data_IF_118710980017
#
_entry.id   IF_118710980017
#
_cell.length_a   1.000
_cell.length_b   1.000
_cell.length_c   1.000
_cell.angle_alpha   90.00
_cell.angle_beta   90.00
_cell.angle_gamma   90.00
#
_symmetry.space_group_name_H-M   'P 1'
#
loop_
_entity.id
_entity.type
_entity.pdbx_description
1 polymer ?
#
# COMPACT_ATOMS: atom_id res chain seq x y z
N UNK A 1 -81.18 -11.70 17.53
CA UNK A 1 -80.30 -10.87 18.24
C UNK A 1 -79.24 -11.27 18.93
N UNK A 2 -78.15 -12.21 18.69
CA UNK A 2 -77.33 -12.71 19.47
C UNK A 2 -76.44 -11.67 20.14
N UNK A 3 -75.94 -10.99 20.87
CA UNK A 3 -74.97 -10.47 21.68
C UNK A 3 -74.05 -11.00 21.93
N UNK A 4 -73.06 -10.86 21.01
CA UNK A 4 -71.68 -11.49 21.55
C UNK A 4 -70.80 -10.72 22.37
N UNK A 5 -70.54 -11.66 23.84
CA UNK A 5 -69.91 -10.96 24.75
C UNK A 5 -68.49 -11.16 24.20
N UNK A 6 -68.04 -10.22 23.16
CA UNK A 6 -66.92 -10.06 22.47
C UNK A 6 -65.83 -9.43 23.92
N UNK A 7 -65.57 -10.59 25.32
CA UNK A 7 -64.36 -10.17 26.19
C UNK A 7 -63.95 -11.30 26.19
N UNK A 8 -62.60 -10.96 26.32
CA UNK A 8 -61.40 -11.72 26.23
C UNK A 8 -60.80 -11.45 26.80
N UNK A 9 -59.82 -12.82 28.07
CA UNK A 9 -58.77 -12.47 28.74
C UNK A 9 -57.48 -11.55 28.49
N UNK A 10 -57.07 -10.36 28.87
CA UNK A 10 -55.97 -9.46 28.60
C UNK A 10 -55.12 -10.64 29.29
N UNK A 11 -53.96 -10.71 28.49
CA UNK A 11 -52.63 -11.59 28.85
C UNK A 11 -52.49 -10.80 29.94
N UNK A 12 -52.24 -9.24 30.35
CA UNK A 12 -51.11 -8.69 31.22
C UNK A 12 -52.20 -8.71 32.75
N UNK A 13 -53.02 -8.16 32.86
CA UNK A 13 -54.24 -7.71 33.56
C UNK A 13 -55.22 -9.02 34.33
N UNK A 14 -55.27 -10.24 33.24
CA UNK A 14 -56.24 -11.25 33.59
C UNK A 14 -57.40 -11.23 34.02
N UNK A 15 -57.79 -9.90 33.01
CA UNK A 15 -59.19 -9.46 33.52
C UNK A 15 -60.11 -9.75 31.91
N UNK A 16 -61.47 -10.12 32.04
CA UNK A 16 -62.36 -10.25 31.04
C UNK A 16 -62.53 -8.21 30.37
N UNK A 17 -62.11 -8.17 29.51
CA UNK A 17 -62.56 -6.63 28.75
C UNK A 17 -62.63 -7.13 27.05
N UNK A 18 -62.64 -6.23 26.54
CA UNK A 18 -62.42 -5.75 25.25
C UNK A 18 -60.83 -5.63 24.69
N UNK A 19 -60.59 -6.60 24.23
CA UNK A 19 -59.22 -6.99 23.66
C UNK A 19 -58.47 -6.89 22.66
N UNK A 20 -58.26 -6.66 22.38
CA UNK A 20 -57.01 -6.51 20.78
C UNK A 20 -56.04 -7.20 20.54
N UNK A 21 -55.90 -8.25 19.35
CA UNK A 21 -54.61 -8.70 18.80
C UNK A 21 -53.44 -7.99 18.71
N UNK A 22 -52.39 -8.44 19.27
CA UNK A 22 -51.21 -8.05 18.96
C UNK A 22 -50.40 -8.80 17.86
N UNK A 23 -50.43 -8.65 16.39
CA UNK A 23 -50.20 -9.48 15.44
C UNK A 23 -48.28 -9.98 15.40
N UNK A 24 -47.76 -8.89 16.55
CA UNK A 24 -46.10 -9.59 16.51
C UNK A 24 -45.97 -10.61 17.48
N UNK A 25 -46.63 -10.37 18.96
CA UNK A 25 -46.83 -11.99 19.66
C UNK A 25 -47.84 -12.42 19.69
N UNK A 26 -48.76 -12.26 18.70
CA UNK A 26 -50.11 -12.93 18.86
C UNK A 26 -50.81 -12.84 20.17
N UNK A 27 -50.51 -12.25 21.05
CA UNK A 27 -51.59 -12.07 22.29
C UNK A 27 -52.71 -10.98 22.45
N UNK A 28 -53.39 -10.97 22.69
CA UNK A 28 -54.50 -10.33 23.50
C UNK A 28 -54.29 -9.79 24.83
N UNK A 29 -54.64 -7.96 24.17
CA UNK A 29 -54.43 -7.08 25.53
C UNK A 29 -55.54 -6.23 25.56
N UNK A 30 -56.33 -5.83 26.67
CA UNK A 30 -56.64 -4.33 26.55
C UNK A 30 -56.15 -3.24 26.29
N UNK A 31 -56.76 -2.13 25.87
CA UNK A 31 -56.75 -0.80 24.84
C UNK A 31 -55.31 -0.67 26.01
N UNK A 32 -55.09 -0.39 27.19
CA UNK A 32 -54.27 0.42 27.96
C UNK A 32 -53.16 -0.70 28.32
N UNK A 33 -52.95 -2.05 28.20
CA UNK A 33 -51.77 -3.01 28.24
C UNK A 33 -51.44 -3.17 26.83
N UNK A 34 -52.22 -2.78 25.69
CA UNK A 34 -51.57 -2.80 24.34
C UNK A 34 -50.43 -1.10 24.53
N UNK A 35 -51.10 -0.46 24.79
CA UNK A 35 -50.30 0.89 24.80
C UNK A 35 -49.17 0.79 25.28
N UNK A 36 -49.13 0.13 26.46
CA UNK A 36 -48.50 -0.25 27.25
C UNK A 36 -46.91 -0.61 26.75
N UNK A 37 -47.29 -2.30 26.44
CA UNK A 37 -46.68 -2.72 25.25
C UNK A 37 -45.96 -2.36 24.73
N UNK A 38 -46.62 -1.47 23.26
CA UNK A 38 -45.98 -0.85 22.68
C UNK A 38 -45.16 0.24 23.36
N UNK A 39 -44.88 0.62 24.10
CA UNK A 39 -44.04 1.55 24.62
C UNK A 39 -42.71 1.04 25.34
N UNK A 40 -42.94 -0.46 26.04
CA UNK A 40 -41.96 -1.04 25.97
C UNK A 40 -41.12 -1.81 24.75
N UNK A 41 -41.67 -1.81 23.56
CA UNK A 41 -41.16 -2.04 22.55
C UNK A 41 -40.34 -1.20 21.85
N UNK A 42 -41.10 0.37 22.23
CA UNK A 42 -39.87 1.68 21.73
C UNK A 42 -38.93 2.23 22.32
N UNK A 43 -39.06 1.30 23.96
CA UNK A 43 -37.34 1.70 25.13
C UNK A 43 -37.38 0.80 24.57
N UNK A 44 -37.01 -0.77 24.46
CA UNK A 44 -36.44 -1.74 23.32
C UNK A 44 -35.56 -1.34 22.20
N UNK A 45 -36.36 -1.02 21.54
CA UNK A 45 -35.86 0.40 20.13
C UNK A 45 -34.81 1.38 20.42
N UNK A 46 -34.95 2.04 21.21
CA UNK A 46 -34.46 3.32 21.14
C UNK A 46 -33.05 2.48 21.90
N UNK A 47 -32.91 1.25 22.54
CA UNK A 47 -31.84 0.93 23.45
C UNK A 47 -30.93 0.26 21.88
N UNK A 48 -31.62 -0.75 20.91
CA UNK A 48 -30.75 -1.23 19.55
C UNK A 48 -30.63 -0.11 19.14
N UNK A 49 -31.22 0.93 18.57
CA UNK A 49 -30.88 2.55 18.30
C UNK A 49 -29.47 2.66 19.27
N UNK A 50 -28.86 3.06 20.41
CA UNK A 50 -28.15 3.65 21.05
C UNK A 50 -27.15 2.27 20.81
N UNK A 51 -27.45 1.18 21.24
CA UNK A 51 -26.36 0.41 20.77
C UNK A 51 -25.58 0.26 19.56
N UNK A 52 -26.57 0.33 18.65
CA UNK A 52 -26.18 0.44 16.91
C UNK A 52 -24.88 1.39 16.72
N UNK A 53 -25.43 2.97 16.92
CA UNK A 53 -24.39 4.32 17.30
C UNK A 53 -23.54 4.05 17.79
N UNK A 54 -23.40 3.33 18.93
CA UNK A 54 -22.22 3.35 20.03
C UNK A 54 -21.02 2.38 18.86
N UNK A 55 -21.69 1.24 18.52
CA UNK A 55 -20.64 0.25 17.79
C UNK A 55 -20.56 1.23 16.34
N UNK A 56 -20.91 1.85 15.60
CA UNK A 56 -20.90 2.75 14.83
C UNK A 56 -19.88 3.92 14.98
N UNK A 57 -19.70 4.35 16.04
CA UNK A 57 -18.72 5.43 16.62
C UNK A 57 -17.34 4.54 16.71
N UNK A 58 -17.37 3.35 17.41
CA UNK A 58 -16.10 2.65 17.89
C UNK A 58 -15.64 2.56 16.33
N UNK A 59 -16.42 2.01 15.41
CA UNK A 59 -15.89 0.91 14.15
C UNK A 59 -15.37 2.18 13.47
N UNK A 60 -15.84 3.47 13.54
CA UNK A 60 -14.83 4.59 13.05
C UNK A 60 -14.51 5.05 13.63
N UNK A 61 -14.08 5.26 14.53
CA UNK A 61 -12.19 5.08 15.61
C UNK A 61 -11.44 4.24 15.38
N UNK A 62 -11.64 2.95 15.49
CA UNK A 62 -11.01 1.65 15.29
C UNK A 62 -10.39 1.60 14.16
N UNK A 63 -11.05 2.35 12.97
CA UNK A 63 -11.03 2.30 11.56
C UNK A 63 -9.20 2.49 11.48
N UNK A 64 -7.85 1.41 11.09
CA UNK A 64 -7.02 1.67 11.01
C UNK A 64 -6.41 2.56 9.92
N UNK A 65 -5.47 2.93 10.19
CA UNK A 65 -4.86 4.20 9.17
C UNK A 65 -4.36 2.90 7.97
N UNK A 66 -4.34 3.43 6.66
CA UNK A 66 -4.43 2.07 5.86
C UNK A 66 -2.38 2.22 6.00
N UNK A 67 -1.57 3.53 6.34
CA UNK A 67 -0.16 3.75 6.12
C UNK A 67 0.13 3.05 7.45
N UNK A 68 -0.54 2.85 8.83
CA UNK A 68 -0.44 2.36 9.71
C UNK A 68 -0.25 0.70 9.52
N UNK A 69 -0.13 -0.08 8.39
CA UNK A 69 -0.31 -1.58 8.27
C UNK A 69 0.85 -1.75 7.99
N UNK A 70 1.24 -2.95 9.30
CA UNK A 70 2.58 -3.74 8.96
C UNK A 70 2.85 -4.09 7.18
N UNK A 71 2.37 -4.06 6.30
CA UNK A 71 2.26 -5.03 5.30
C UNK A 71 2.93 -3.52 4.37
N UNK A 72 2.59 -2.26 4.72
CA UNK A 72 2.86 -0.79 3.53
C UNK A 72 4.13 -0.91 4.46
N UNK A 73 4.66 -0.92 5.52
CA UNK A 73 5.65 -1.07 6.46
C UNK A 73 6.62 -1.87 6.01
N UNK A 74 6.74 -3.34 5.31
CA UNK A 74 7.52 -3.94 4.71
C UNK A 74 7.43 -3.80 3.26
N UNK A 75 6.56 -3.21 2.72
CA UNK A 75 6.81 -2.64 0.77
C UNK A 75 7.77 -1.76 1.22
N UNK A 76 7.55 -0.60 1.97
CA UNK A 76 8.29 0.78 1.52
C UNK A 76 9.52 -0.07 2.15
N UNK A 77 10.23 -0.32 3.31
CA UNK A 77 11.49 -1.02 3.52
C UNK A 77 11.90 -2.07 2.44
N UNK A 78 11.15 -2.89 1.83
CA UNK A 78 11.57 -3.52 0.46
C UNK A 78 11.77 -2.42 -0.85
N UNK A 79 11.05 -1.38 -0.90
CA UNK A 79 11.55 -0.69 -1.58
C UNK A 79 12.65 -0.09 -1.60
N UNK A 80 13.08 0.64 -0.26
CA UNK A 80 14.38 1.29 -0.12
C UNK A 80 15.27 0.50 0.17
N UNK A 81 15.39 -0.62 0.32
CA UNK A 81 16.35 -1.50 0.82
C UNK A 81 16.80 -1.85 -1.10
N UNK A 82 15.74 -2.01 -2.22
CA UNK A 82 15.76 -2.22 -3.51
C UNK A 82 17.00 -1.35 -4.23
N UNK A 83 16.35 0.18 -3.65
CA UNK A 83 16.77 1.41 -4.27
C UNK A 83 18.32 1.45 -4.39
N UNK A 84 18.37 1.37 -2.47
CA UNK A 84 19.78 1.35 -1.95
C UNK A 84 20.81 0.26 -3.00
N UNK A 85 20.63 -0.96 -2.86
CA UNK A 85 21.44 -2.13 -3.72
C UNK A 85 21.63 -1.91 -5.32
N UNK A 86 20.37 -1.29 -6.14
CA UNK A 86 20.39 -0.71 -7.41
C UNK A 86 21.16 -0.01 -7.40
N UNK A 87 21.54 0.98 -7.02
CA UNK A 87 22.63 2.46 -6.71
C UNK A 87 23.60 1.61 -6.60
N UNK A 88 23.96 1.17 -5.64
CA UNK A 88 25.49 0.58 -5.16
C UNK A 88 25.94 -0.36 -6.32
N UNK A 89 24.86 -1.01 -6.66
CA UNK A 89 25.38 -2.10 -8.04
C UNK A 89 26.21 -1.30 -9.23
N UNK A 90 24.96 -0.27 -9.74
CA UNK A 90 25.02 0.75 -10.65
C UNK A 90 26.28 1.31 -10.61
N UNK A 91 26.65 1.88 -9.08
CA UNK A 91 27.88 3.20 -8.64
C UNK A 91 29.18 1.83 -9.07
N UNK A 92 28.88 0.44 -8.20
CA UNK A 92 30.17 -0.50 -9.30
C UNK A 92 30.78 -0.60 -10.47
N UNK A 93 29.58 -0.80 -11.28
CA UNK A 93 29.33 -0.79 -12.67
C UNK A 93 30.17 0.23 -13.13
N UNK A 94 29.72 1.52 -12.75
CA UNK A 94 30.86 2.42 -13.53
C UNK A 94 32.24 2.82 -13.26
N UNK A 95 32.26 2.46 -11.96
CA UNK A 95 33.74 2.50 -11.63
C UNK A 95 34.67 1.33 -12.42
N UNK A 96 34.31 0.13 -12.32
CA UNK A 96 34.74 -0.84 -13.37
C UNK A 96 35.07 -0.45 -14.96
N UNK A 97 33.99 0.39 -15.09
CA UNK A 97 34.26 0.95 -17.16
C UNK A 97 35.16 1.67 -16.88
N UNK A 98 35.28 3.12 -15.65
CA UNK A 98 36.12 4.13 -15.50
C UNK A 98 37.75 3.57 -15.64
N UNK A 99 37.63 2.29 -14.98
CA UNK A 99 39.16 2.25 -14.51
C UNK A 99 39.49 1.39 -15.70
N UNK A 100 38.85 0.80 -16.56
CA UNK A 100 39.34 -0.10 -17.25
C UNK A 100 39.62 0.79 -18.63
N UNK A 101 38.82 2.09 -18.72
CA UNK A 101 38.87 2.96 -19.48
C UNK A 101 40.12 3.59 -19.80
N UNK A 102 39.95 4.34 -18.29
CA UNK A 102 41.53 5.27 -17.94
C UNK A 102 43.01 4.05 -18.24
N UNK A 103 42.92 2.42 -17.92
CA UNK A 103 43.97 1.92 -18.16
C UNK A 103 44.77 1.64 -19.75
N UNK A 104 43.16 1.96 -20.56
CA UNK A 104 43.32 1.45 -21.98
C UNK A 104 43.86 2.90 -22.69
N UNK A 105 43.46 4.04 -22.18
CA UNK A 105 43.67 5.36 -22.26
C UNK A 105 45.24 5.45 -21.95
N UNK A 106 45.85 5.36 -20.74
CA UNK A 106 47.02 5.05 -20.01
C UNK A 106 47.92 4.95 -20.87
N UNK A 107 47.93 3.30 -21.44
CA UNK A 107 48.49 2.39 -22.87
C UNK A 107 48.48 3.05 -23.86
N UNK A 108 47.90 3.75 -24.51
CA UNK A 108 47.60 4.44 -25.25
C UNK A 108 48.18 5.11 -25.48
N UNK A 109 48.50 6.46 -24.13
CA UNK A 109 49.26 7.71 -24.59
C UNK A 109 50.78 7.08 -24.39
N UNK A 110 51.29 6.04 -23.35
CA UNK A 110 52.51 5.46 -23.65
C UNK A 110 52.76 4.96 -25.05
N UNK A 111 52.12 4.29 -25.93
CA UNK A 111 52.52 4.17 -26.85
C UNK A 111 52.81 5.09 -28.09
N UNK A 112 51.54 6.21 -28.20
CA UNK A 112 51.69 7.34 -28.78
C UNK A 112 53.47 8.66 -28.46
N UNK A 113 53.28 8.13 -26.59
CA UNK A 113 55.12 9.26 -26.17
C UNK A 113 56.27 8.28 -27.17
N UNK A 114 56.59 6.77 -26.84
CA UNK A 114 56.89 5.96 -27.37
C UNK A 114 57.23 6.27 -28.78
N UNK A 115 56.50 6.01 -29.50
CA UNK A 115 56.09 6.25 -31.03
C UNK A 115 56.98 7.94 -31.42
N UNK A 116 56.43 9.01 -30.54
CA UNK A 116 56.56 9.91 -30.87
C UNK A 116 58.49 10.48 -30.75
N UNK A 117 59.36 9.76 -29.53
CA UNK A 117 60.36 9.53 -29.63
C UNK A 117 61.21 9.33 -30.52
N UNK A 118 60.64 7.69 -30.93
CA UNK A 118 61.23 7.10 -32.12
C UNK A 118 61.27 7.93 -33.35
N UNK A 119 60.48 9.06 -33.74
CA UNK A 119 60.30 9.63 -34.64
C UNK A 119 61.36 10.97 -34.75
N UNK A 120 61.08 11.24 -33.24
CA UNK A 120 62.13 12.22 -33.33
C UNK A 120 63.72 12.34 -33.33
N UNK A 121 64.11 10.67 -33.10
CA UNK A 121 65.29 10.19 -32.93
C UNK A 121 65.86 9.94 -34.57
N UNK A 122 65.18 9.44 -35.03
CA UNK A 122 64.85 9.13 -36.75
C UNK A 122 64.86 10.12 -37.11
N UNK A 123 64.54 11.99 -36.99
CA UNK A 123 64.61 12.88 -37.40
C UNK A 123 66.30 13.34 -37.14
N UNK A 124 66.63 13.42 -35.99
CA UNK A 124 68.00 13.99 -35.28
C UNK A 124 69.05 12.93 -36.03
N UNK A 125 69.16 11.92 -36.13
CA UNK A 125 69.87 10.85 -36.34
C UNK A 125 69.97 10.93 -38.34
N UNK A 126 68.92 12.13 -38.48
CA UNK A 126 68.87 11.83 -39.92
C UNK A 126 69.17 10.46 -41.00
N UNK A 127 68.97 9.69 -40.52
CA UNK A 127 68.57 8.48 -40.91
C UNK A 127 67.11 8.00 -41.36
N UNK A 128 66.63 8.27 -42.09
CA UNK A 128 65.68 7.27 -42.78
C UNK A 128 65.42 7.01 -44.09
N UNK A 129 64.66 6.33 -44.36
CA UNK A 129 63.84 5.81 -45.64
C UNK A 129 62.57 5.12 -46.09
N UNK A 130 62.25 4.87 -46.83
CA UNK A 130 60.46 4.51 -47.17
C UNK A 130 60.20 3.23 -46.52
N UNK A 131 60.79 2.57 -46.07
CA UNK A 131 60.76 1.54 -45.11
C UNK A 131 60.15 2.04 -43.84
N UNK A 132 60.72 3.17 -43.14
CA UNK A 132 60.84 3.39 -41.85
C UNK A 132 59.80 4.63 -41.94
N UNK A 133 59.26 5.19 -42.97
CA UNK A 133 58.36 5.83 -43.03
C UNK A 133 56.32 5.16 -43.09
N UNK A 134 57.11 4.11 -44.38
CA UNK A 134 56.16 3.35 -44.01
C UNK A 134 55.24 2.23 -42.90
N UNK A 135 56.38 1.69 -42.29
CA UNK A 135 56.25 1.48 -40.67
C UNK A 135 55.43 3.14 -39.65
N UNK A 136 55.98 3.96 -40.12
CA UNK A 136 55.71 4.85 -38.66
C UNK A 136 53.79 5.18 -39.28
N UNK A 137 54.01 4.83 -40.32
CA UNK A 137 52.28 5.34 -40.79
C UNK A 137 51.43 3.92 -40.28
N UNK A 138 52.05 3.21 -40.36
CA UNK A 138 51.21 1.89 -40.04
C UNK A 138 51.15 1.93 -38.29
N UNK A 139 51.64 2.26 -38.06
CA UNK A 139 51.50 2.75 -36.18
C UNK A 139 50.51 3.94 -36.03
N UNK A 140 50.28 4.43 -36.66
CA UNK A 140 49.71 5.26 -36.58
C UNK A 140 47.95 5.20 -36.68
#
# INVERSE_FOLDING_TARGET
MAMTNNKTQCVMCNKDKITYLCEGCSKNFCLMDLTRHRQLLNEELRHIIDDYDQFKEKFVEQKPNPHDLSLINEINQWEMDSVIKIQQKARDCREIVIKSSQTRINDTEKKLNALSEQIKQIRDENEFNEINLEYLRNEL
#
